data_IF_869308288728
#
_entry.id   IF_869308288728
#
_cell.length_a   1.000
_cell.length_b   1.000
_cell.length_c   1.000
_cell.angle_alpha   90.00
_cell.angle_beta   90.00
_cell.angle_gamma   90.00
#
_symmetry.space_group_name_H-M   'P 1'
#
loop_
_entity.id
_entity.type
_entity.pdbx_description
1 polymer ?
#
# COMPACT_ATOMS: atom_id res chain seq x y z
N UNK A 1 63.24 -46.06 15.65
CA UNK A 1 61.72 -46.37 16.21
C UNK A 1 61.10 -45.31 15.47
N UNK A 2 60.58 -45.25 14.55
CA UNK A 2 60.07 -43.75 13.51
C UNK A 2 58.28 -44.15 13.82
N UNK A 3 57.65 -43.58 14.53
CA UNK A 3 56.74 -43.43 15.26
C UNK A 3 55.38 -42.71 14.23
N UNK A 4 54.56 -44.06 13.67
CA UNK A 4 54.16 -42.56 12.67
C UNK A 4 53.28 -42.06 12.76
N UNK A 5 53.27 -40.25 13.21
CA UNK A 5 51.97 -40.08 13.51
C UNK A 5 51.19 -39.74 12.95
N UNK A 6 51.26 -39.72 11.74
CA UNK A 6 50.06 -39.70 10.34
C UNK A 6 48.86 -41.17 10.80
N UNK A 7 49.21 -42.13 11.22
CA UNK A 7 48.01 -42.74 11.80
C UNK A 7 47.33 -42.83 12.89
N UNK A 8 48.16 -41.83 13.70
CA UNK A 8 47.24 -41.56 14.79
C UNK A 8 46.48 -40.42 15.11
N UNK A 9 47.27 -39.01 13.55
CA UNK A 9 46.23 -38.44 13.52
C UNK A 9 44.80 -38.51 12.78
N UNK A 10 44.70 -39.78 11.74
CA UNK A 10 43.63 -39.46 10.96
C UNK A 10 42.59 -40.05 12.32
N UNK A 11 42.87 -41.14 13.12
CA UNK A 11 41.42 -41.26 13.95
C UNK A 11 41.01 -40.39 14.76
N UNK A 12 41.73 -39.63 15.38
CA UNK A 12 41.55 -38.42 16.45
C UNK A 12 40.77 -37.54 15.52
N UNK A 13 41.10 -36.72 14.12
CA UNK A 13 40.33 -36.13 12.86
C UNK A 13 39.11 -36.60 12.88
N UNK A 14 38.58 -38.43 13.40
CA UNK A 14 37.42 -38.58 12.60
C UNK A 14 36.61 -38.29 14.40
N UNK A 15 37.32 -38.83 14.76
CA UNK A 15 36.11 -38.64 16.30
C UNK A 15 35.73 -37.40 16.38
N UNK A 16 36.63 -36.32 16.06
CA UNK A 16 35.97 -34.53 16.48
C UNK A 16 34.99 -34.61 15.04
N UNK A 17 35.18 -35.77 14.14
CA UNK A 17 34.08 -35.42 12.87
C UNK A 17 33.09 -35.89 13.52
N UNK A 18 32.72 -36.99 13.80
CA UNK A 18 31.51 -37.03 14.80
C UNK A 18 30.99 -36.61 15.98
N UNK A 19 31.35 -35.68 16.68
CA UNK A 19 31.01 -35.44 18.16
C UNK A 19 30.68 -33.98 17.92
N UNK A 20 30.61 -33.32 16.65
CA UNK A 20 30.25 -32.19 16.25
C UNK A 20 28.43 -32.07 15.53
N UNK A 21 28.07 -31.57 16.13
CA UNK A 21 26.36 -31.21 14.99
C UNK A 21 25.56 -32.64 15.71
N UNK A 22 25.04 -33.24 17.03
CA UNK A 22 23.62 -33.54 17.36
C UNK A 22 22.65 -32.62 17.02
N UNK A 23 22.34 -31.71 17.11
CA UNK A 23 21.90 -30.70 17.32
C UNK A 23 21.62 -30.13 15.81
N UNK A 24 22.00 -30.54 14.96
CA UNK A 24 22.09 -29.81 13.87
C UNK A 24 20.90 -30.85 12.59
N UNK A 25 20.54 -32.18 13.26
CA UNK A 25 20.01 -33.23 11.87
C UNK A 25 18.59 -33.68 12.78
N UNK A 26 18.40 -32.83 13.79
CA UNK A 26 16.62 -32.91 14.70
C UNK A 26 16.55 -31.62 14.66
N UNK A 27 15.55 -31.28 13.62
CA UNK A 27 14.87 -29.94 13.81
C UNK A 27 14.14 -30.45 15.33
N UNK A 28 14.58 -29.59 16.43
CA UNK A 28 13.55 -29.02 17.64
C UNK A 28 12.15 -28.78 16.63
N UNK A 29 10.79 -29.75 17.03
CA UNK A 29 10.29 -28.91 17.03
C UNK A 29 9.87 -27.74 17.92
N UNK A 30 9.90 -26.63 17.32
CA UNK A 30 9.74 -25.85 18.28
C UNK A 30 8.18 -25.67 17.99
N UNK A 31 7.78 -25.91 19.18
CA UNK A 31 6.81 -26.04 19.40
C UNK A 31 6.20 -24.54 19.47
N UNK A 32 5.98 -23.85 18.26
CA UNK A 32 5.00 -22.46 18.28
C UNK A 32 3.61 -22.86 18.68
N UNK A 33 3.61 -22.35 19.94
CA UNK A 33 2.79 -22.02 20.60
C UNK A 33 2.55 -20.56 20.02
N UNK A 34 1.62 -20.69 18.70
CA UNK A 34 1.98 -19.48 17.74
C UNK A 34 1.16 -18.56 18.55
N UNK A 35 1.51 -17.38 18.89
CA UNK A 35 1.18 -16.47 19.09
C UNK A 35 0.63 -15.84 18.24
N UNK A 36 0.31 -16.56 16.62
CA UNK A 36 0.21 -16.17 15.19
C UNK A 36 -1.56 -17.03 15.14
N UNK A 37 -1.82 -17.90 15.32
CA UNK A 37 -3.38 -17.56 15.94
C UNK A 37 -3.52 -16.86 17.01
N UNK A 38 -3.99 -15.57 16.45
CA UNK A 38 -4.92 -14.91 17.07
C UNK A 38 -5.23 -15.37 18.89
N UNK A 39 -4.74 -14.11 19.04
CA UNK A 39 -4.98 -13.90 20.43
C UNK A 39 -5.97 -12.69 19.71
N UNK A 40 -7.19 -12.71 19.39
CA UNK A 40 -8.04 -11.72 19.07
C UNK A 40 -7.86 -10.89 20.27
N UNK A 41 -7.53 -9.58 20.23
CA UNK A 41 -7.35 -8.53 21.39
C UNK A 41 -9.13 -8.62 21.86
N UNK A 42 -9.04 -8.32 23.38
CA UNK A 42 -10.77 -7.87 23.57
C UNK A 42 -11.27 -5.97 22.91
N UNK A 43 -12.55 -6.17 23.18
CA UNK A 43 -12.75 -4.79 22.14
C UNK A 43 -12.38 -3.60 23.20
N UNK A 44 -11.60 -3.93 24.49
CA UNK A 44 -11.32 -2.37 24.86
C UNK A 44 -9.64 -2.42 24.75
N UNK A 45 -9.13 -3.28 24.47
CA UNK A 45 -7.56 -3.15 23.30
C UNK A 45 -7.95 -2.40 21.64
N UNK A 46 -9.09 -2.48 21.34
CA UNK A 46 -9.14 -2.18 19.94
C UNK A 46 -9.41 -0.54 20.23
N UNK A 47 -10.55 -0.61 20.88
CA UNK A 47 -11.16 0.88 21.47
C UNK A 47 -9.96 1.70 22.50
N UNK A 48 -8.89 1.60 22.75
CA UNK A 48 -7.92 2.53 22.97
C UNK A 48 -6.60 1.90 22.44
N UNK A 49 -6.86 1.54 20.89
CA UNK A 49 -5.39 1.68 19.88
C UNK A 49 -6.09 2.31 19.46
N UNK A 50 -7.59 3.02 18.42
CA UNK A 50 -8.50 3.66 17.88
C UNK A 50 -7.94 4.90 18.71
N UNK A 51 -9.06 5.08 20.01
CA UNK A 51 -8.47 6.06 20.48
C UNK A 51 -7.00 6.71 20.58
N UNK A 52 -5.54 5.84 20.63
CA UNK A 52 -4.26 6.51 20.27
C UNK A 52 -4.10 6.98 19.24
N UNK A 53 -4.51 6.17 18.13
CA UNK A 53 -4.37 6.66 16.29
C UNK A 53 -5.27 8.09 16.22
N UNK A 54 -6.09 8.70 16.66
CA UNK A 54 -6.78 9.76 17.05
C UNK A 54 -6.15 10.53 17.96
N UNK A 55 -5.03 10.62 18.28
CA UNK A 55 -4.55 11.62 19.17
C UNK A 55 -3.79 12.01 18.53
N UNK A 56 -3.05 12.98 19.03
CA UNK A 56 -1.62 13.80 18.62
C UNK A 56 -0.55 13.08 18.87
N UNK A 57 0.30 12.29 17.81
CA UNK A 57 1.61 11.61 17.96
C UNK A 57 2.17 11.40 16.42
N UNK A 58 3.32 10.84 16.82
CA UNK A 58 4.12 10.49 15.08
C UNK A 58 3.70 9.57 14.33
N UNK A 59 2.89 9.92 13.39
CA UNK A 59 2.74 8.88 12.15
C UNK A 59 2.93 8.15 11.72
N UNK A 60 2.83 6.78 11.24
CA UNK A 60 3.74 5.50 10.64
C UNK A 60 2.81 4.82 9.84
N UNK A 61 3.61 5.23 8.60
CA UNK A 61 3.25 5.22 7.40
C UNK A 61 4.05 3.94 6.82
N UNK A 62 3.56 3.13 5.97
CA UNK A 62 4.24 1.68 4.89
C UNK A 62 3.43 1.64 3.94
N UNK A 63 3.93 0.93 2.71
CA UNK A 63 3.47 0.29 1.80
C UNK A 63 3.06 -1.03 1.92
N UNK A 64 2.13 -1.37 1.43
CA UNK A 64 1.95 -3.01 1.67
C UNK A 64 1.63 -3.39 -0.34
N UNK A 65 2.50 -4.32 -0.81
CA UNK A 65 2.15 -5.06 -1.61
C UNK A 65 1.43 -6.74 -1.96
N UNK A 66 1.15 -7.01 -3.03
CA UNK A 66 0.62 -8.86 -3.16
C UNK A 66 -0.42 -8.77 -1.57
N UNK A 67 -1.36 -7.76 -1.43
CA UNK A 67 -2.68 -8.23 -0.41
C UNK A 67 -3.63 -9.26 -1.26
N UNK A 68 -3.60 -10.77 -0.84
CA UNK A 68 -3.66 -11.41 -0.65
C UNK A 68 -5.12 -12.01 -0.09
N UNK A 69 -5.77 -13.32 -0.35
CA UNK A 69 -6.95 -13.52 0.75
C UNK A 69 -6.65 -14.59 2.02
N UNK A 70 -5.40 -14.72 2.49
CA UNK A 70 -5.27 -15.32 3.48
C UNK A 70 -4.69 -17.04 3.04
N UNK A 71 -5.29 -18.07 3.85
CA UNK A 71 -4.42 -19.06 3.34
C UNK A 71 -4.10 -20.24 4.07
N UNK A 72 -2.84 -21.18 4.10
CA UNK A 72 -1.92 -21.37 4.85
C UNK A 72 -0.69 -19.98 5.37
N UNK A 73 -1.30 -18.72 4.62
CA UNK A 73 -0.40 -18.20 5.09
C UNK A 73 -0.97 -16.72 5.22
N UNK A 74 -1.04 -15.96 6.39
CA UNK A 74 -1.79 -14.76 6.60
C UNK A 74 -1.16 -13.69 6.43
N UNK A 75 0.48 -14.11 6.27
CA UNK A 75 1.17 -12.70 6.37
C UNK A 75 0.88 -11.59 5.27
N UNK A 76 0.63 -12.11 3.78
CA UNK A 76 -0.55 -11.46 2.93
C UNK A 76 -1.79 -10.53 3.02
N UNK A 77 -2.27 -10.66 4.40
CA UNK A 77 -2.96 -9.96 4.58
C UNK A 77 -3.39 -8.68 5.28
N UNK A 78 -4.19 -7.63 5.29
CA UNK A 78 -3.66 -6.21 5.68
C UNK A 78 -3.67 -6.58 7.57
N UNK A 79 -4.16 -7.51 8.03
CA UNK A 79 -4.38 -7.77 9.57
C UNK A 79 -3.43 -8.58 10.21
N UNK A 80 -2.45 -8.79 9.22
CA UNK A 80 -0.88 -9.24 9.91
C UNK A 80 -0.16 -7.97 10.37
N UNK A 81 -1.02 -6.72 9.21
CA UNK A 81 0.51 -5.83 9.97
C UNK A 81 -0.04 -5.00 10.96
N UNK A 82 1.05 -4.98 11.68
CA UNK A 82 1.17 -4.20 12.99
C UNK A 82 0.14 -2.94 13.50
N UNK A 83 -0.17 -3.62 14.65
CA UNK A 83 -1.45 -2.45 15.40
C UNK A 83 -1.17 -0.53 15.22
N UNK A 84 0.02 -0.69 15.56
CA UNK A 84 1.19 0.19 15.22
C UNK A 84 1.01 1.02 14.50
N UNK A 85 0.45 0.68 13.10
CA UNK A 85 0.88 0.94 11.96
C UNK A 85 -0.36 2.22 11.42
N UNK A 86 -0.21 3.18 11.32
CA UNK A 86 -1.43 4.15 11.21
C UNK A 86 -2.34 4.14 9.77
N UNK A 87 -1.21 4.13 8.69
CA UNK A 87 -1.53 4.21 7.45
C UNK A 87 -0.75 2.79 6.66
N UNK A 88 -1.55 2.57 5.68
CA UNK A 88 -0.94 1.42 4.65
C UNK A 88 -1.72 2.34 3.72
N UNK A 89 -0.32 2.11 2.49
CA UNK A 89 -0.81 1.92 1.09
C UNK A 89 -0.71 1.26 0.29
N UNK A 90 -2.04 0.71 -0.13
CA UNK A 90 -1.69 -0.29 -1.06
C UNK A 90 -1.14 -0.63 -2.39
N UNK A 91 -0.58 -0.96 -3.23
CA UNK A 91 0.12 -1.58 -4.48
C UNK A 91 -0.85 -2.12 -4.98
N UNK A 92 -1.00 -2.26 -6.12
CA UNK A 92 -1.78 -3.10 -7.03
C UNK A 92 -2.91 -3.88 -6.51
N UNK A 93 -3.80 -2.61 -6.21
CA UNK A 93 -5.19 -3.28 -5.81
C UNK A 93 -6.32 -3.12 -6.96
N UNK A 94 -6.22 -4.13 -7.73
CA UNK A 94 -7.29 -4.05 -8.81
C UNK A 94 -8.64 -4.80 -8.50
N UNK A 95 -8.55 -5.77 -7.74
CA UNK A 95 -9.87 -6.98 -7.42
C UNK A 95 -10.02 -6.59 -5.97
N UNK A 96 -11.67 -6.23 -5.21
CA UNK A 96 -12.12 -6.31 -3.96
C UNK A 96 -12.61 -7.77 -3.78
N UNK A 97 -12.51 -8.83 -3.44
CA UNK A 97 -12.90 -9.83 -2.96
C UNK A 97 -13.85 -10.03 -1.63
N UNK A 98 -14.95 -10.64 -1.38
CA UNK A 98 -15.66 -10.53 -0.54
C UNK A 98 -14.33 -10.47 1.31
N UNK A 99 -13.21 -11.71 1.22
CA UNK A 99 -12.65 -11.92 1.84
C UNK A 99 -11.51 -10.89 2.13
N UNK A 100 -11.09 -10.14 1.06
CA UNK A 100 -10.44 -8.74 0.77
C UNK A 100 -11.21 -7.51 1.57
N UNK A 101 -12.46 -7.58 1.28
CA UNK A 101 -13.74 -6.63 1.51
C UNK A 101 -13.62 -6.95 3.52
N UNK A 102 -13.68 -8.00 4.08
CA UNK A 102 -13.58 -8.40 5.23
C UNK A 102 -12.13 -7.94 6.12
N UNK A 103 -11.57 -8.42 5.29
CA UNK A 103 -9.42 -7.86 5.69
C UNK A 103 -9.57 -6.61 5.97
N UNK A 104 -9.98 -5.26 4.69
CA UNK A 104 -10.11 -4.22 4.69
C UNK A 104 -10.85 -3.79 5.87
N UNK A 105 -11.98 -4.19 6.05
CA UNK A 105 -12.80 -3.17 6.95
C UNK A 105 -12.77 -3.94 8.49
N UNK A 106 -11.97 -4.96 8.89
CA UNK A 106 -11.16 -5.20 10.16
C UNK A 106 -10.64 -4.71 10.60
N UNK A 107 -8.89 -4.00 9.49
CA UNK A 107 -8.49 -3.22 9.75
C UNK A 107 -8.77 -1.63 9.45
N UNK A 108 -9.55 -0.93 9.21
CA UNK A 108 -10.08 0.00 8.83
C UNK A 108 -11.07 0.19 10.01
N UNK A 109 -12.13 0.04 10.43
CA UNK A 109 -12.97 -0.14 11.63
C UNK A 109 -13.05 -0.38 13.05
N UNK A 110 -12.44 -1.87 12.71
CA UNK A 110 -11.66 -1.99 14.46
C UNK A 110 -10.46 -1.58 14.69
N UNK A 111 -9.19 -2.10 13.61
CA UNK A 111 -7.70 -1.28 14.07
C UNK A 111 -7.73 0.33 13.73
N UNK A 112 -8.86 0.97 13.42
CA UNK A 112 -8.65 2.12 13.20
C UNK A 112 -7.68 2.94 12.33
N UNK A 113 -6.74 1.83 11.53
CA UNK A 113 -5.67 1.84 10.50
C UNK A 113 -6.33 2.45 9.27
N UNK A 114 -5.76 3.91 8.53
CA UNK A 114 -5.98 4.03 7.23
C UNK A 114 -5.17 2.92 6.37
N UNK A 115 -6.63 2.64 5.27
CA UNK A 115 -5.89 2.08 4.18
C UNK A 115 -5.97 2.84 2.63
N UNK A 116 -5.14 3.41 2.13
CA UNK A 116 -5.23 4.30 0.66
C UNK A 116 -4.65 2.99 -0.41
N UNK A 117 -5.08 3.67 -1.41
CA UNK A 117 -4.66 3.27 -2.43
C UNK A 117 -3.56 3.63 -3.12
N UNK A 118 -2.39 3.37 -3.40
CA UNK A 118 -1.14 3.52 -3.98
C UNK A 118 -1.23 3.42 -5.39
N UNK A 119 -0.99 4.91 -6.05
CA UNK A 119 -1.14 4.31 -8.02
C UNK A 119 -0.32 5.82 -8.23
N UNK A 120 0.50 5.16 -9.01
CA UNK A 120 1.30 6.16 -10.20
C UNK A 120 -0.28 6.53 -11.15
N UNK A 121 0.19 8.11 -11.49
CA UNK A 121 -0.91 9.23 -11.96
C UNK A 121 -0.91 9.62 -13.62
N UNK A 122 -0.36 8.65 -14.67
CA UNK A 122 0.38 8.65 -15.75
C UNK A 122 -1.10 9.53 -16.67
N UNK A 123 -2.14 9.25 -16.55
CA UNK A 123 -3.10 9.21 -17.80
C UNK A 123 -4.85 9.06 -16.90
N UNK A 124 -5.26 9.67 -17.45
CA UNK A 124 -6.62 9.71 -17.05
C UNK A 124 -7.06 8.72 -16.99
N UNK A 125 -7.81 7.67 -15.91
CA UNK A 125 -8.37 6.26 -15.88
C UNK A 125 -7.68 5.68 -15.63
N UNK A 126 -6.28 5.88 -15.70
CA UNK A 126 -5.31 4.79 -15.06
C UNK A 126 -5.66 3.55 -13.86
N UNK A 127 -6.46 4.35 -13.04
CA UNK A 127 -7.54 3.21 -12.27
C UNK A 127 -8.72 3.86 -11.84
N UNK A 128 -9.68 2.55 -11.70
CA UNK A 128 -11.35 2.69 -11.60
C UNK A 128 -11.86 3.14 -13.38
N UNK A 129 -11.14 2.28 -14.01
CA UNK A 129 -11.76 2.24 -15.37
C UNK A 129 -12.15 0.71 -15.39
N UNK A 130 -13.03 0.83 -16.10
CA UNK A 130 -13.85 -0.34 -15.94
C UNK A 130 -12.70 -1.49 -17.07
N UNK A 131 -12.62 -2.45 -16.44
CA UNK A 131 -11.48 -3.56 -16.99
C UNK A 131 -11.20 -4.01 -18.00
N UNK A 132 -12.27 -3.78 -18.99
CA UNK A 132 -11.73 -4.51 -20.65
C UNK A 132 -11.91 -2.72 -21.33
N UNK A 133 -10.99 -1.98 -20.84
CA UNK A 133 -10.26 -1.02 -21.34
C UNK A 133 -8.99 -0.92 -21.23
N UNK A 134 -8.19 -1.87 -21.58
CA UNK A 134 -6.70 -2.21 -21.55
C UNK A 134 -5.54 -1.07 -22.07
N UNK A 135 -6.39 -0.17 -23.21
CA UNK A 135 -5.55 0.60 -23.47
C UNK A 135 -5.83 2.22 -22.87
N UNK A 136 -4.39 2.87 -23.29
CA UNK A 136 -4.36 4.52 -22.58
C UNK A 136 -5.94 5.20 -23.64
N UNK A 137 -6.27 5.04 -24.69
CA UNK A 137 -6.56 5.29 -25.62
C UNK A 137 -7.70 5.06 -25.78
N UNK A 138 -8.19 3.83 -25.53
CA UNK A 138 -9.83 3.33 -24.92
C UNK A 138 -10.16 4.38 -23.38
N UNK A 139 -9.36 4.28 -22.87
CA UNK A 139 -9.81 4.98 -21.29
C UNK A 139 -10.40 6.03 -21.49
N UNK A 140 -9.38 7.40 -22.26
CA UNK A 140 -9.09 8.36 -22.86
C UNK A 140 -10.51 8.89 -23.74
N UNK A 141 -11.23 7.78 -24.25
CA UNK A 141 -12.42 7.85 -25.34
C UNK A 141 -13.88 7.61 -24.22
N UNK A 142 -13.33 6.67 -22.90
CA UNK A 142 -14.24 6.31 -21.61
C UNK A 142 -14.49 7.90 -21.27
N UNK A 143 -13.35 8.15 -21.18
CA UNK A 143 -13.29 9.37 -19.86
C UNK A 143 -13.51 10.61 -20.30
N UNK A 144 -13.47 10.99 -21.71
CA UNK A 144 -14.27 11.80 -23.09
C UNK A 144 -12.96 12.71 -22.61
N UNK A 145 -11.44 12.21 -22.63
CA UNK A 145 -10.84 13.34 -23.35
C UNK A 145 -10.21 13.37 -24.57
N UNK A 146 -10.00 14.54 -25.08
CA UNK A 146 -9.70 15.14 -26.38
C UNK A 146 -8.61 15.76 -26.69
N UNK A 147 -7.25 14.72 -27.27
CA UNK A 147 -6.02 15.82 -27.08
C UNK A 147 -6.27 17.47 -27.82
N UNK A 148 -5.66 18.63 -27.36
CA UNK A 148 -5.78 19.71 -28.20
C UNK A 148 -7.59 20.39 -27.95
N UNK A 149 -8.00 19.51 -26.85
CA UNK A 149 -9.43 19.99 -26.24
C UNK A 149 -8.98 20.48 -25.21
N UNK A 150 -8.68 21.90 -24.35
CA UNK A 150 -8.66 21.57 -23.03
C UNK A 150 -10.09 21.60 -21.96
N UNK A 151 -10.82 21.83 -22.37
CA UNK A 151 -12.21 21.25 -22.00
C UNK A 151 -12.32 20.06 -21.72
N UNK A 152 -12.20 19.52 -22.80
CA UNK A 152 -12.79 18.02 -22.93
C UNK A 152 -11.61 17.63 -22.08
N UNK A 153 -10.12 17.68 -21.48
CA UNK A 153 -9.81 17.06 -20.84
C UNK A 153 -9.58 17.86 -19.36
N UNK A 154 -9.98 18.63 -19.02
CA UNK A 154 -10.04 19.35 -17.53
C UNK A 154 -11.86 18.47 -17.43
N UNK A 155 -12.57 18.59 -18.46
CA UNK A 155 -14.22 18.04 -18.35
C UNK A 155 -13.86 16.34 -18.17
N UNK A 156 -12.80 15.63 -18.43
CA UNK A 156 -12.02 14.32 -18.24
C UNK A 156 -11.73 14.03 -16.90
N UNK A 157 -10.82 14.91 -16.44
CA UNK A 157 -10.24 15.11 -14.79
C UNK A 157 -11.51 14.93 -13.76
N UNK A 158 -12.29 15.78 -13.88
CA UNK A 158 -13.46 16.11 -13.30
C UNK A 158 -14.27 14.97 -13.17
N UNK A 159 -14.61 14.38 -14.30
CA UNK A 159 -15.18 12.91 -14.31
C UNK A 159 -14.46 11.78 -13.42
N UNK A 160 -13.34 11.35 -14.27
CA UNK A 160 -12.88 10.51 -13.58
C UNK A 160 -12.47 11.04 -11.99
N UNK A 161 -12.14 12.33 -10.93
CA UNK A 161 -11.26 12.53 -10.07
C UNK A 161 -12.78 12.09 -9.07
N UNK A 162 -13.95 12.32 -9.26
CA UNK A 162 -15.21 12.13 -9.06
C UNK A 162 -15.77 10.68 -8.68
N UNK A 163 -15.63 9.89 -9.99
CA UNK A 163 -15.26 8.34 -10.02
C UNK A 163 -14.50 7.69 -8.85
N UNK A 164 -13.41 8.21 -8.46
CA UNK A 164 -12.42 8.18 -7.43
C UNK A 164 -12.51 8.13 -6.57
N UNK A 165 -13.60 9.37 -6.02
CA UNK A 165 -13.90 9.29 -4.50
C UNK A 165 -15.23 8.80 -4.06
N UNK A 166 -16.07 8.18 -5.37
CA UNK A 166 -17.51 7.61 -5.37
C UNK A 166 -16.65 6.13 -4.50
N UNK A 167 -16.05 5.68 -5.16
CA UNK A 167 -15.33 4.37 -5.34
C UNK A 167 -15.03 3.79 -4.31
N UNK A 168 -13.91 5.51 -3.24
CA UNK A 168 -13.23 4.94 -1.84
C UNK A 168 -14.17 4.79 -1.44
N UNK A 169 -15.58 5.62 -1.13
CA UNK A 169 -16.53 5.34 -0.60
C UNK A 169 -17.20 4.46 -0.33
N UNK A 170 -17.36 3.82 -1.45
CA UNK A 170 -18.06 2.55 -1.96
C UNK A 170 -17.13 0.99 -1.39
N UNK A 171 -16.10 1.20 -1.42
CA UNK A 171 -15.18 0.25 -1.07
C UNK A 171 -14.96 -0.04 0.16
N UNK A 172 -14.53 1.45 0.74
CA UNK A 172 -14.17 1.69 2.06
C UNK A 172 -12.86 1.91 2.49
N UNK A 173 -11.97 2.37 1.39
CA UNK A 173 -10.36 3.04 1.27
C UNK A 173 -10.17 4.88 2.35
N UNK A 174 -9.77 4.64 2.92
CA UNK A 174 -9.59 5.95 3.81
C UNK A 174 -8.68 6.77 2.65
N UNK A 175 -8.38 7.00 1.57
CA UNK A 175 -7.97 7.77 0.77
C UNK A 175 -6.50 7.25 -0.59
N UNK A 176 -6.68 8.00 -1.24
CA UNK A 176 -5.22 7.80 -1.83
C UNK A 176 -3.92 8.38 -1.60
N UNK A 177 -2.68 7.43 -2.05
CA UNK A 177 -1.55 7.62 -2.31
C UNK A 177 -0.91 8.12 -3.64
N UNK A 178 -0.90 8.75 -3.88
CA UNK A 178 -0.23 9.62 -5.54
C UNK A 178 1.68 8.81 -5.30
N UNK A 179 2.10 7.96 -5.97
CA UNK A 179 3.31 8.33 -6.97
C UNK A 179 3.56 9.02 -8.05
N UNK A 180 4.23 10.31 -7.28
CA UNK A 180 4.54 11.40 -8.42
C UNK A 180 5.79 10.81 -9.59
N UNK A 181 5.67 10.15 -9.92
CA UNK A 181 7.22 10.26 -11.27
C UNK A 181 6.99 10.28 -12.74
N UNK A 182 6.57 11.57 -12.81
CA UNK A 182 6.52 12.22 -14.17
C UNK A 182 7.63 11.63 -15.34
N UNK A 183 8.87 11.12 -14.65
CA UNK A 183 10.05 10.54 -15.53
C UNK A 183 9.68 9.52 -16.03
N UNK A 184 9.92 8.28 -15.50
CA UNK A 184 9.47 7.01 -15.71
C UNK A 184 8.18 6.33 -16.25
N UNK A 185 7.26 6.45 -15.34
CA UNK A 185 6.13 6.21 -14.76
C UNK A 185 4.79 7.50 -15.41
N UNK A 186 5.65 8.56 -16.09
CA UNK A 186 4.92 9.85 -16.37
C UNK A 186 3.88 9.58 -17.88
N UNK A 187 2.74 10.51 -18.16
CA UNK A 187 1.99 10.61 -19.14
C UNK A 187 1.32 11.76 -19.40
N UNK A 188 0.27 12.17 -20.49
CA UNK A 188 0.04 13.04 -20.31
C UNK A 188 -0.60 14.21 -19.11
N UNK A 189 -1.15 13.33 -18.34
CA UNK A 189 -2.04 14.22 -16.99
C UNK A 189 -0.81 14.23 -16.62
N UNK A 190 -0.03 13.33 -16.26
CA UNK A 190 1.39 14.02 -14.86
C UNK A 190 2.29 14.61 -15.24
N UNK A 191 2.40 14.64 -16.82
CA UNK A 191 3.62 15.40 -17.21
C UNK A 191 3.64 16.92 -17.88
N UNK A 192 1.78 17.13 -18.08
CA UNK A 192 1.34 18.01 -18.22
C UNK A 192 1.36 18.98 -16.76
N UNK A 193 1.78 20.38 -16.69
CA UNK A 193 1.40 21.12 -15.44
C UNK A 193 0.36 21.61 -15.04
N UNK A 194 -0.59 21.82 -16.00
CA UNK A 194 -2.11 22.19 -15.99
C UNK A 194 -2.65 20.78 -15.70
N UNK A 195 -2.65 20.15 -16.29
CA UNK A 195 -3.54 19.03 -16.34
C UNK A 195 -3.09 18.03 -14.85
N UNK A 196 -2.15 18.25 -14.42
CA UNK A 196 -1.65 17.45 -12.78
C UNK A 196 -2.39 18.38 -11.75
N UNK A 197 -1.90 19.98 -11.83
CA UNK A 197 -2.92 20.90 -11.45
C UNK A 197 -4.17 20.30 -11.04
N UNK A 198 -5.00 20.56 -12.32
CA UNK A 198 -6.34 20.07 -12.00
C UNK A 198 -6.78 18.92 -11.50
N UNK A 199 -6.15 17.84 -11.66
CA UNK A 199 -6.12 16.44 -11.07
C UNK A 199 -5.96 16.90 -9.70
N UNK A 200 -4.88 17.29 -8.82
CA UNK A 200 -4.85 17.75 -7.63
C UNK A 200 -5.93 18.48 -6.65
N UNK A 201 -6.19 19.76 -7.74
CA UNK A 201 -7.31 20.70 -7.68
C UNK A 201 -8.87 19.90 -7.05
N UNK A 202 -8.96 19.22 -8.53
CA UNK A 202 -10.41 18.27 -8.38
C UNK A 202 -10.31 17.26 -7.66
N UNK A 203 -9.21 16.35 -7.32
CA UNK A 203 -9.54 15.67 -5.88
C UNK A 203 -9.26 16.11 -4.49
N UNK A 204 -8.73 17.27 -4.47
CA UNK A 204 -8.94 18.23 -3.17
C UNK A 204 -10.14 18.80 -2.60
N UNK A 205 -11.32 18.29 -3.61
CA UNK A 205 -12.27 18.96 -3.20
C UNK A 205 -13.55 17.55 -2.18
N UNK A 206 -12.74 16.69 -2.65
CA UNK A 206 -13.31 14.78 -1.97
C UNK A 206 -12.34 14.76 -1.17
N UNK A 207 -11.17 14.60 -1.15
CA UNK A 207 -10.50 14.02 -0.37
C UNK A 207 -8.98 15.19 0.40
N UNK A 208 -8.23 14.71 1.71
CA UNK A 208 -7.38 15.87 2.41
C UNK A 208 -7.89 17.16 2.53
N UNK A 209 -6.80 17.69 2.83
CA UNK A 209 -6.97 18.85 3.85
C UNK A 209 -8.16 19.70 3.64
N UNK A 210 -8.50 19.90 2.02
CA UNK A 210 -9.23 20.94 1.75
C UNK A 210 -10.68 20.82 1.45
N UNK A 211 -10.90 19.62 1.58
CA UNK A 211 -12.55 18.87 1.04
C UNK A 211 -13.35 18.59 2.44
N UNK A 212 -12.46 18.31 3.63
CA UNK A 212 -13.62 18.69 5.02
C UNK A 212 -13.94 17.23 5.34
N UNK A 213 -13.61 16.17 4.75
CA UNK A 213 -13.78 14.84 4.94
C UNK A 213 -12.68 14.19 5.62
N UNK A 214 -13.08 12.59 6.31
CA UNK A 214 -11.61 11.95 6.91
C UNK A 214 -10.51 11.63 6.46
N UNK A 215 -10.71 11.49 4.53
CA UNK A 215 -10.36 10.80 3.33
C UNK A 215 -8.36 11.41 3.32
N UNK A 216 -7.35 10.58 3.45
CA UNK A 216 -6.54 11.01 3.08
C UNK A 216 -6.12 11.14 1.98
N UNK A 217 -5.24 12.50 1.41
CA UNK A 217 -4.66 12.77 0.41
C UNK A 217 -3.09 12.65 0.51
N UNK A 218 -2.32 11.94 -0.31
CA UNK A 218 -0.91 11.92 0.15
C UNK A 218 -0.19 12.03 -1.23
N UNK A 219 0.80 12.87 -1.53
CA UNK A 219 1.95 12.91 -2.58
C UNK A 219 3.35 12.32 -2.07
N UNK A 220 3.80 11.26 -2.71
CA UNK A 220 5.01 10.97 -3.02
C UNK A 220 5.80 10.42 -3.70
N UNK A 221 7.13 10.27 -4.03
CA UNK A 221 7.98 10.22 -5.04
C UNK A 221 8.98 11.65 -5.85
N UNK A 222 8.70 12.50 -6.75
CA UNK A 222 9.47 12.96 -6.97
C UNK A 222 9.12 14.63 -6.67
N UNK A 223 8.95 14.71 -5.56
CA UNK A 223 7.72 16.08 -5.24
C UNK A 223 8.74 17.40 -5.60
N UNK A 224 9.79 17.65 -5.67
CA UNK A 224 10.83 18.88 -6.03
C UNK A 224 10.34 19.21 -7.74
N UNK A 225 9.91 18.09 -8.49
CA UNK A 225 9.39 18.43 -9.96
C UNK A 225 8.04 18.51 -9.78
N UNK A 226 7.51 18.60 -8.57
CA UNK A 226 5.99 18.50 -9.22
C UNK A 226 5.63 20.03 -9.42
N UNK A 227 4.54 20.21 -10.41
CA UNK A 227 4.13 21.69 -10.71
C UNK A 227 3.73 21.99 -9.50
N UNK A 228 3.99 23.40 -9.70
CA UNK A 228 3.10 24.64 -8.69
C UNK A 228 3.10 23.94 -7.10
N UNK A 229 4.45 22.94 -7.14
CA UNK A 229 4.09 22.89 -5.66
C UNK A 229 3.52 23.23 -4.38
N UNK A 230 4.21 24.57 -4.17
CA UNK A 230 4.10 25.60 -3.31
C UNK A 230 2.44 25.72 -3.32
N UNK A 231 1.78 26.16 -4.42
CA UNK A 231 -0.01 26.04 -4.31
C UNK A 231 -0.69 24.67 -4.24
N UNK A 232 -0.12 23.39 -4.29
CA UNK A 232 -0.68 22.43 -4.33
C UNK A 232 -0.50 21.45 -3.60
N UNK A 233 0.51 22.13 -2.19
CA UNK A 233 0.97 20.73 -0.68
C UNK A 233 -0.06 21.23 -0.26
N UNK A 234 -0.85 22.22 0.04
CA UNK A 234 -2.18 22.33 0.62
C UNK A 234 -3.45 21.51 0.78
N UNK A 235 -3.63 20.62 -0.58
CA UNK A 235 -4.27 19.56 -0.84
C UNK A 235 -3.76 18.28 -0.03
N UNK A 236 -2.76 17.59 0.10
CA UNK A 236 -2.33 16.74 0.24
C UNK A 236 -2.19 16.75 2.08
N UNK A 237 -2.45 16.50 2.78
CA UNK A 237 -1.99 15.39 4.48
C UNK A 237 -0.76 15.13 4.98
N UNK A 238 0.20 14.46 3.59
CA UNK A 238 1.96 13.99 3.99
C UNK A 238 2.16 14.01 2.60
#
# INVERSE_FOLDING_TARGET
>A
MKFNILKAVIPALAVFAVTGCDDWTTPEPKDFDSPLTEILKDDAYYEALRAYKASDHSVSFGWFSEWGEGGVATNNMLQAVPDSMDIISLWNNSHLTPTKKADLDFVTKVKGTKVLICSFVPEVGCFYSPGELTTVQERRDYWGWKDGDEEAIHNSIIKWTKTIAESLNIYGFSGIDIDYEPGEYGGALCRNSQYFTWFVEEMGKYIGPQSGTDKVFIVDGYYTSMPNAAELIKYFDY
#
